data_IF_570549317241
#
_entry.id   IF_570549317241
#
_cell.length_a   1.000
_cell.length_b   1.000
_cell.length_c   1.000
_cell.angle_alpha   90.00
_cell.angle_beta   90.00
_cell.angle_gamma   90.00
#
_symmetry.space_group_name_H-M   'P 1'
#
loop_
_entity.id
_entity.type
_entity.pdbx_description
1 polymer ?
#
# COMPACT_ATOMS: atom_id res chain seq x y z
N UNK A 1 17.52 -51.70 7.12
CA UNK A 1 16.50 -50.39 6.35
C UNK A 1 15.66 -49.79 7.20
N UNK A 2 16.05 -48.72 7.78
CA UNK A 2 15.53 -47.67 8.25
C UNK A 2 14.68 -47.14 7.55
N UNK A 3 13.51 -46.49 7.37
CA UNK A 3 12.22 -46.13 6.63
C UNK A 3 11.71 -45.35 8.21
N UNK A 4 11.38 -44.27 8.11
CA UNK A 4 10.97 -43.21 8.99
C UNK A 4 9.46 -42.72 8.43
N UNK A 5 8.29 -42.93 9.21
CA UNK A 5 7.03 -42.27 9.01
C UNK A 5 7.16 -40.99 9.07
N UNK A 6 6.57 -40.22 7.56
CA UNK A 6 6.16 -38.96 8.03
C UNK A 6 5.01 -38.69 8.09
N UNK A 7 4.11 -38.80 8.94
CA UNK A 7 2.77 -38.48 9.25
C UNK A 7 2.02 -36.89 8.78
N UNK A 8 1.32 -37.23 8.28
CA UNK A 8 0.64 -36.14 7.49
C UNK A 8 -0.18 -35.62 7.83
N UNK A 9 0.19 -34.22 8.99
CA UNK A 9 -0.70 -32.89 9.29
C UNK A 9 -1.44 -32.26 8.38
N UNK A 10 -2.38 -32.37 7.70
CA UNK A 10 -3.36 -31.56 6.59
C UNK A 10 -4.33 -30.53 7.57
N UNK A 11 -3.63 -29.44 7.93
CA UNK A 11 -4.63 -28.38 8.75
C UNK A 11 -5.49 -28.14 7.54
N UNK A 12 -6.92 -28.90 7.68
CA UNK A 12 -7.73 -28.32 7.27
C UNK A 12 -8.76 -27.07 7.63
N UNK A 13 -7.85 -25.75 7.77
CA UNK A 13 -8.19 -24.59 8.11
C UNK A 13 -8.87 -24.09 7.05
N UNK A 14 -10.74 -23.98 7.55
CA UNK A 14 -11.96 -23.69 6.10
C UNK A 14 -11.45 -22.14 6.28
N UNK A 15 -10.66 -21.45 5.55
CA UNK A 15 -10.79 -19.81 5.56
C UNK A 15 -12.03 -19.64 4.78
N UNK A 16 -12.90 -19.13 5.73
CA UNK A 16 -14.05 -18.82 4.65
C UNK A 16 -13.84 -17.12 4.64
N UNK A 17 -13.23 -17.31 2.93
CA UNK A 17 -12.76 -16.37 2.36
C UNK A 17 -14.48 -16.05 1.73
N UNK A 18 -14.56 -14.82 2.34
CA UNK A 18 -16.60 -14.34 1.54
C UNK A 18 -15.37 -13.37 0.63
N UNK A 19 -14.87 -14.16 -0.47
CA UNK A 19 -14.71 -13.66 -1.40
C UNK A 19 -15.85 -12.41 -1.66
N UNK A 20 -15.57 -10.59 -2.43
CA UNK A 20 -16.26 -10.02 -2.46
C UNK A 20 -15.60 -10.59 -4.14
N UNK A 21 -17.58 -10.49 -4.76
CA UNK A 21 -17.66 -10.68 -5.92
C UNK A 21 -16.82 -9.89 -6.79
N UNK A 22 -15.65 -10.45 -7.62
CA UNK A 22 -14.72 -9.79 -7.36
C UNK A 22 -14.85 -9.27 -9.21
N UNK A 23 -15.46 -8.06 -9.30
CA UNK A 23 -14.56 -6.96 -11.18
C UNK A 23 -13.53 -7.22 -11.05
N UNK A 24 -13.35 -8.38 -12.11
CA UNK A 24 -11.67 -8.71 -12.70
C UNK A 24 -10.81 -7.05 -12.67
N UNK A 25 -10.39 -7.42 -11.44
CA UNK A 25 -9.12 -5.80 -10.91
C UNK A 25 -8.24 -6.16 -12.61
N UNK A 26 -8.52 -4.59 -12.93
CA UNK A 26 -7.75 -3.98 -14.17
C UNK A 26 -6.53 -4.25 -14.14
N UNK A 27 -7.20 -5.60 -14.78
CA UNK A 27 -5.24 -6.90 -15.10
C UNK A 27 -4.63 -5.84 -16.47
N UNK A 28 -3.27 -5.73 -15.95
CA UNK A 28 -2.55 -5.09 -17.20
C UNK A 28 -1.24 -6.44 -17.49
N UNK A 29 -1.04 -6.56 -18.65
CA UNK A 29 -0.42 -7.46 -19.12
C UNK A 29 1.25 -6.96 -18.50
N UNK A 30 2.30 -8.05 -17.81
CA UNK A 30 3.50 -7.59 -17.26
C UNK A 30 3.65 -6.68 -16.14
N UNK A 31 2.62 -6.81 -15.48
CA UNK A 31 2.03 -6.15 -14.29
C UNK A 31 1.95 -6.86 -13.13
N UNK A 32 2.26 -6.58 -11.80
CA UNK A 32 1.41 -6.86 -10.25
C UNK A 32 0.49 -5.59 -10.04
N UNK A 33 -0.59 -6.16 -9.76
CA UNK A 33 -1.01 -4.71 -8.97
C UNK A 33 -1.40 -5.30 -7.38
N UNK A 34 -0.92 -4.24 -6.55
CA UNK A 34 -1.53 -4.27 -5.15
C UNK A 34 -2.74 -3.09 -5.04
N UNK A 35 -3.42 -3.13 -4.35
CA UNK A 35 -4.62 -2.26 -3.89
C UNK A 35 -5.04 -2.35 -2.79
N UNK A 36 -5.43 -1.52 -1.82
CA UNK A 36 -6.32 -1.19 -1.07
C UNK A 36 -7.73 -0.71 -1.18
N UNK A 37 -8.69 -1.30 -0.90
CA UNK A 37 -9.90 -1.06 -0.71
C UNK A 37 -10.44 -0.09 0.31
N UNK A 38 -11.28 0.88 -0.02
CA UNK A 38 -12.12 1.36 1.19
C UNK A 38 -13.13 0.49 2.13
N UNK A 39 -12.83 0.24 2.94
CA UNK A 39 -13.87 -0.75 2.96
C UNK A 39 -14.99 -0.39 4.15
N UNK A 40 -15.23 1.27 4.44
CA UNK A 40 -16.31 1.72 5.19
C UNK A 40 -17.16 3.03 4.66
N UNK A 41 -16.86 3.10 2.95
CA UNK A 41 -17.58 4.39 2.15
C UNK A 41 -17.07 3.60 1.06
N UNK A 42 -17.75 2.87 -0.19
CA UNK A 42 -17.93 2.20 -0.76
C UNK A 42 -17.53 2.93 -2.62
N UNK A 43 -16.69 4.14 -2.00
CA UNK A 43 -15.93 5.21 -3.43
C UNK A 43 -14.59 5.39 -3.31
N UNK A 44 -13.52 5.01 -2.62
CA UNK A 44 -12.36 5.07 -2.03
C UNK A 44 -11.32 4.06 -2.64
N UNK A 45 -10.09 4.44 -2.36
CA UNK A 45 -8.95 3.36 -2.32
C UNK A 45 -7.28 3.65 -3.28
N UNK A 46 -6.59 2.82 -3.29
CA UNK A 46 -5.71 2.98 -4.27
C UNK A 46 -5.23 1.96 -4.52
N UNK A 47 -4.34 1.79 -5.61
CA UNK A 47 -3.51 0.80 -6.14
C UNK A 47 -2.62 1.35 -6.74
N UNK A 48 -1.27 0.39 -6.62
CA UNK A 48 -0.07 0.29 -7.11
C UNK A 48 0.03 -0.91 -8.26
N UNK A 49 0.71 -0.70 -9.48
CA UNK A 49 0.87 -1.49 -10.40
C UNK A 49 2.27 -1.62 -10.49
N UNK A 50 3.73 -2.24 -10.63
CA UNK A 50 4.57 -2.51 -10.47
C UNK A 50 5.06 -3.57 -11.90
N UNK A 51 6.30 -3.65 -12.66
CA UNK A 51 6.31 -4.54 -13.64
C UNK A 51 6.99 -5.88 -13.10
N UNK A 52 6.60 -6.94 -13.62
CA UNK A 52 6.59 -8.66 -12.67
C UNK A 52 8.53 -8.25 -12.69
N UNK A 53 9.12 -7.64 -14.00
CA UNK A 53 10.35 -7.58 -13.85
C UNK A 53 11.01 -7.33 -12.50
N UNK A 54 10.45 -6.43 -12.06
CA UNK A 54 11.17 -6.06 -10.49
C UNK A 54 11.00 -6.26 -9.57
N UNK A 55 12.26 -6.52 -8.71
CA UNK A 55 11.80 -7.18 -7.37
C UNK A 55 11.27 -5.94 -6.57
N UNK A 56 10.25 -6.34 -6.70
CA UNK A 56 9.16 -5.75 -5.67
C UNK A 56 7.94 -6.81 -4.88
N UNK A 57 7.92 -6.42 -3.74
CA UNK A 57 6.94 -7.15 -2.99
C UNK A 57 5.64 -6.18 -2.09
N UNK A 58 4.66 -6.49 -1.58
CA UNK A 58 3.77 -6.13 -0.77
C UNK A 58 3.95 -5.70 0.77
N UNK A 59 3.98 -4.99 1.24
CA UNK A 59 4.29 -4.30 3.01
C UNK A 59 3.21 -4.51 3.19
N UNK A 60 3.20 -4.52 4.91
CA UNK A 60 2.42 -4.07 5.56
C UNK A 60 2.66 -2.31 6.01
N UNK A 61 1.26 -1.66 5.76
CA UNK A 61 1.26 -0.24 5.94
C UNK A 61 1.18 0.01 7.37
N UNK A 62 1.99 0.64 7.64
CA UNK A 62 1.58 0.95 9.52
C UNK A 62 0.27 2.01 9.47
N UNK A 63 -0.33 1.85 10.83
CA UNK A 63 -1.57 2.29 10.72
C UNK A 63 -1.53 3.65 11.00
N UNK A 64 -2.69 4.25 9.89
CA UNK A 64 -3.10 5.26 9.69
C UNK A 64 -4.00 5.73 10.14
N UNK A 65 -4.17 7.50 10.34
CA UNK A 65 -5.73 7.46 10.70
C UNK A 65 -6.52 8.19 9.76
N UNK A 66 -6.04 9.12 8.82
CA UNK A 66 -6.56 10.15 8.06
C UNK A 66 -6.60 9.95 6.82
N UNK A 67 -5.42 8.73 6.15
CA UNK A 67 -5.17 8.62 4.72
C UNK A 67 -4.87 6.83 4.72
N UNK A 68 -5.43 6.69 3.15
CA UNK A 68 -5.48 5.74 2.76
C UNK A 68 -4.26 5.43 1.83
N UNK A 69 -3.66 4.07 2.08
CA UNK A 69 -2.05 3.83 1.16
C UNK A 69 -1.85 2.33 1.03
N UNK A 70 -1.78 2.20 -0.21
CA UNK A 70 -0.82 0.83 -0.82
C UNK A 70 0.64 0.89 -0.87
N UNK A 71 1.28 0.12 -0.58
CA UNK A 71 2.78 0.46 -0.96
C UNK A 71 3.34 -1.11 -1.31
N UNK A 72 4.75 -0.88 -1.46
CA UNK A 72 5.51 -2.18 -2.09
C UNK A 72 6.80 -2.27 -1.15
N UNK A 73 7.55 -2.46 -1.19
CA UNK A 73 9.25 -2.51 -1.06
C UNK A 73 9.69 -2.91 -2.24
N UNK A 74 10.55 -2.22 -2.99
CA UNK A 74 11.51 -1.85 -3.80
C UNK A 74 12.85 -2.43 -3.72
N UNK A 75 13.46 -3.02 -4.13
CA UNK A 75 14.27 -3.59 -4.07
C UNK A 75 15.34 -3.47 -5.42
N UNK A 76 16.70 -2.67 -5.27
CA UNK A 76 17.28 -1.97 -6.47
C UNK A 76 19.31 -2.40 -6.51
N UNK A 77 19.33 -3.18 -7.02
CA UNK A 77 20.93 -3.71 -7.19
C UNK A 77 21.64 -2.51 -6.90
N UNK A 78 22.27 -2.93 -5.75
CA UNK A 78 23.85 -1.72 -5.58
C UNK A 78 23.05 -0.56 -4.62
N UNK A 79 21.99 -0.40 -4.23
CA UNK A 79 20.81 0.41 -3.27
C UNK A 79 20.20 -0.82 -2.12
N UNK A 80 20.55 0.90 -1.23
CA UNK A 80 19.12 0.33 -0.23
C UNK A 80 17.69 0.32 -0.59
N UNK A 81 17.08 -1.01 0.01
CA UNK A 81 16.11 -1.00 -0.16
C UNK A 81 14.83 -0.04 -0.29
N UNK A 82 13.96 0.38 -1.25
CA UNK A 82 13.25 1.76 -0.92
C UNK A 82 11.57 1.18 -0.92
N UNK A 83 10.96 1.89 0.06
CA UNK A 83 9.44 1.99 0.10
C UNK A 83 8.73 2.72 -0.77
N UNK A 84 7.94 2.32 -1.10
CA UNK A 84 6.89 3.19 -2.77
C UNK A 84 5.46 3.16 -2.10
N UNK A 85 4.84 4.03 -1.84
CA UNK A 85 3.21 4.45 -1.17
C UNK A 85 2.17 5.24 -2.06
N UNK A 86 1.31 4.30 -2.61
CA UNK A 86 0.66 4.77 -3.53
C UNK A 86 -0.38 5.79 -2.84
N UNK A 87 -0.86 6.74 -2.33
CA UNK A 87 -2.00 7.50 -1.42
C UNK A 87 -3.62 7.31 -1.91
N UNK A 88 -4.38 7.33 -1.49
CA UNK A 88 -5.74 8.06 -1.44
C UNK A 88 -5.73 9.19 -1.18
N UNK A 89 -6.72 10.03 -2.26
CA UNK A 89 -7.27 10.91 -1.34
C UNK A 89 -8.16 10.97 -0.27
N UNK A 90 -8.19 11.66 0.77
CA UNK A 90 -9.57 11.42 1.95
C UNK A 90 -9.78 12.76 2.58
N UNK A 91 -11.23 13.08 2.49
CA UNK A 91 -11.59 14.49 2.47
C UNK A 91 -11.44 14.79 4.20
N UNK A 92 -10.21 14.22 5.40
CA UNK A 92 -9.74 14.50 5.82
C UNK A 92 -8.65 14.80 5.88
N UNK A 93 -8.38 16.30 6.48
CA UNK A 93 -6.93 16.51 6.63
C UNK A 93 -6.03 15.78 6.64
N UNK A 94 -4.44 15.98 5.84
CA UNK A 94 -3.39 15.40 5.92
C UNK A 94 -2.65 15.45 7.41
N UNK A 95 -2.54 14.59 8.13
CA UNK A 95 -1.46 14.17 9.71
C UNK A 95 -0.17 14.31 9.48
N UNK A 96 0.70 15.17 9.72
CA UNK A 96 2.19 15.10 9.87
C UNK A 96 2.48 13.54 10.21
N UNK A 97 1.58 13.32 11.57
CA UNK A 97 1.50 11.58 11.80
C UNK A 97 1.72 10.48 11.15
N UNK A 98 0.98 10.71 9.86
CA UNK A 98 0.58 9.87 8.95
C UNK A 98 1.81 9.94 8.24
N UNK A 99 2.34 10.79 8.10
CA UNK A 99 3.93 11.18 7.20
C UNK A 99 5.01 10.75 7.73
N UNK A 100 4.70 10.92 9.01
CA UNK A 100 5.90 10.18 9.86
C UNK A 100 6.26 9.07 10.11
N UNK A 101 4.90 7.86 9.55
CA UNK A 101 4.76 6.80 10.30
C UNK A 101 5.45 6.02 8.74
N UNK A 102 5.41 6.60 8.52
CA UNK A 102 6.00 6.08 6.61
C UNK A 102 7.65 6.33 6.43
N UNK A 103 8.12 7.60 7.29
CA UNK A 103 9.62 8.00 7.47
C UNK A 103 9.89 7.09 8.45
N UNK A 104 9.63 6.59 9.55
CA UNK A 104 10.27 5.69 10.55
C UNK A 104 10.40 4.16 9.83
N UNK A 105 9.96 3.95 8.60
CA UNK A 105 10.48 2.44 8.55
C UNK A 105 11.88 2.48 7.69
N UNK A 106 12.85 3.78 8.03
CA UNK A 106 13.95 3.30 8.33
C UNK A 106 15.43 3.31 6.73
N UNK A 107 13.93 2.75 5.82
CA UNK A 107 14.86 3.00 4.75
C UNK A 107 14.33 4.42 3.73
N UNK A 108 14.93 4.47 2.36
CA UNK A 108 14.70 5.50 1.79
C UNK A 108 13.05 5.12 1.14
N UNK A 109 12.17 6.61 1.39
CA UNK A 109 10.77 6.37 1.25
C UNK A 109 10.29 7.30 -0.20
N UNK A 110 9.31 6.76 -0.88
CA UNK A 110 9.05 7.76 -2.53
C UNK A 110 6.89 7.28 -2.14
N UNK A 111 6.62 8.90 -1.41
CA UNK A 111 5.31 8.61 -1.58
C UNK A 111 4.82 9.37 -2.81
N UNK A 112 3.85 9.20 -3.56
CA UNK A 112 3.19 9.95 -4.27
C UNK A 112 1.47 9.35 -4.47
N UNK A 113 0.61 9.85 -5.13
CA UNK A 113 -0.64 9.90 -5.28
C UNK A 113 -0.89 11.48 -4.29
N UNK A 114 -2.47 11.50 -4.49
CA UNK A 114 -3.64 12.66 -3.87
C UNK A 114 -3.48 12.99 -2.54
N UNK A 115 -2.92 13.69 -2.08
CA UNK A 115 -3.43 13.77 -0.73
C UNK A 115 -4.32 15.26 -0.46
N UNK A 116 -4.66 15.66 -1.44
CA UNK A 116 -5.83 16.06 -1.10
C UNK A 116 -5.87 17.61 -0.15
N UNK A 117 -4.39 17.93 -0.56
CA UNK A 117 -4.23 19.01 0.07
C UNK A 117 -3.14 20.40 -0.40
N UNK A 118 -4.01 21.29 -0.79
CA UNK A 118 -3.05 22.74 -1.07
C UNK A 118 -1.59 23.14 -0.62
N UNK A 119 -0.76 23.18 -1.42
CA UNK A 119 0.38 24.09 -0.61
C UNK A 119 1.08 24.91 -1.98
N UNK A 120 1.56 26.04 -1.73
CA UNK A 120 2.21 26.87 -2.99
C UNK A 120 3.49 26.54 -3.22
N UNK A 121 4.24 25.67 -2.71
CA UNK A 121 5.72 25.16 -3.11
C UNK A 121 5.16 24.21 -4.13
N UNK A 122 4.20 23.54 -4.11
CA UNK A 122 3.46 22.38 -5.36
C UNK A 122 2.89 23.43 -6.53
N UNK A 123 2.26 24.94 -6.15
CA UNK A 123 1.60 25.25 -7.24
C UNK A 123 0.69 25.13 -7.33
N UNK A 124 0.20 25.41 -6.19
CA UNK A 124 -1.18 25.69 -5.75
C UNK A 124 -1.35 27.56 -5.32
N UNK A 125 -2.93 28.03 -5.48
CA UNK A 125 -3.24 29.26 -5.04
C UNK A 125 -2.83 30.11 -3.59
N UNK A 126 -2.77 28.66 -3.08
CA UNK A 126 -2.45 29.06 -1.66
C UNK A 126 -2.33 27.58 -0.44
N UNK A 127 -2.36 27.82 0.62
CA UNK A 127 -1.84 26.58 1.45
C UNK A 127 -3.07 26.76 2.19
N UNK A 128 -3.54 25.06 2.36
CA UNK A 128 -4.77 24.74 3.49
C UNK A 128 -4.79 25.65 4.69
N UNK A 129 -5.62 26.14 5.25
CA UNK A 129 -6.11 26.59 6.33
C UNK A 129 -6.02 26.13 7.52
N UNK A 130 -4.71 26.12 8.03
CA UNK A 130 -4.10 25.79 9.67
C UNK A 130 -5.21 26.07 10.62
N UNK A 131 -6.35 25.60 10.91
CA UNK A 131 -7.03 25.57 12.21
C UNK A 131 -6.42 24.63 12.84
N UNK A 132 -5.21 25.69 13.85
CA UNK A 132 -4.94 25.30 14.90
C UNK A 132 -5.91 24.64 16.05
#
# INVERSE_FOLDING_TARGET
MYVGEQHRYRSRTRNISLEPNRPKACSIAGYVQLRTDRTYSGKGGTALYYRRSLHCGPINIPPLTNMEATGCRLAMTGHSTRHSFGLSPSPKRLLRRDLRAFFALGDAVILFGDFNCKNIVWGCPSNNRHDD
#
